data_IF_639508432897
#
_entry.id   IF_639508432897
#
_cell.length_a   1.000
_cell.length_b   1.000
_cell.length_c   1.000
_cell.angle_alpha   90.00
_cell.angle_beta   90.00
_cell.angle_gamma   90.00
#
_symmetry.space_group_name_H-M   'P 1'
#
loop_
_entity.id
_entity.type
_entity.pdbx_description
1 polymer ?
#
# COMPACT_ATOMS: atom_id res chain seq x y z
N UNK A 1 -1.70 -11.35 -6.35
CA UNK A 1 -1.90 -9.89 -5.88
C UNK A 1 -3.53 -10.34 -6.14
N UNK A 2 -4.18 -9.71 -4.63
CA UNK A 2 -5.95 -9.41 -4.31
C UNK A 2 -6.02 -8.26 -4.56
N UNK A 3 -7.88 -7.81 -5.43
CA UNK A 3 -7.70 -6.86 -5.47
C UNK A 3 -8.14 -5.80 -3.84
N UNK A 4 -6.62 -5.06 -3.90
CA UNK A 4 -6.73 -4.38 -2.76
C UNK A 4 -5.39 -3.66 -2.59
N UNK A 5 -4.50 -3.77 -2.68
CA UNK A 5 -3.09 -3.43 -2.98
C UNK A 5 -2.84 -2.86 -4.09
N UNK A 6 -3.03 -1.88 -4.36
CA UNK A 6 -2.77 -0.89 -5.50
C UNK A 6 -0.68 -0.75 -5.96
N UNK A 7 0.02 -0.96 -5.12
CA UNK A 7 1.63 -0.90 -5.00
C UNK A 7 2.51 -2.02 -4.42
N UNK A 8 3.70 -1.68 -4.89
CA UNK A 8 4.54 -2.92 -4.58
C UNK A 8 4.93 -2.36 -3.27
N UNK A 9 4.71 -3.22 -2.17
CA UNK A 9 5.55 -2.84 -0.88
C UNK A 9 6.93 -2.90 -1.43
N UNK A 10 7.47 -1.88 -0.07
CA UNK A 10 9.16 -1.95 0.47
C UNK A 10 9.30 -2.87 0.62
N UNK A 11 9.01 -3.87 1.69
CA UNK A 11 9.22 -5.28 2.76
C UNK A 11 7.76 -6.21 2.19
N UNK A 12 8.01 -7.46 2.26
CA UNK A 12 6.82 -8.66 2.48
C UNK A 12 7.20 -8.70 4.06
N UNK A 13 5.96 -9.74 5.13
CA UNK A 13 6.06 -9.97 6.47
C UNK A 13 5.34 -11.14 6.22
N UNK A 14 5.98 -12.59 6.18
CA UNK A 14 5.62 -13.45 6.17
C UNK A 14 5.58 -14.35 7.50
N UNK A 15 4.57 -14.02 8.73
CA UNK A 15 3.49 -14.35 9.37
C UNK A 15 3.74 -16.22 10.02
N UNK A 16 3.49 -16.19 11.15
CA UNK A 16 3.23 -18.07 11.60
C UNK A 16 4.48 -18.73 10.64
N UNK A 17 5.38 -18.31 10.89
CA UNK A 17 6.73 -19.17 10.39
C UNK A 17 7.05 -20.72 11.47
N UNK A 18 6.03 -20.53 12.56
CA UNK A 18 6.53 -21.27 13.58
C UNK A 18 5.64 -22.94 12.67
N UNK A 19 4.51 -22.39 12.27
CA UNK A 19 4.05 -23.73 11.00
C UNK A 19 5.25 -23.72 9.15
N UNK A 20 6.07 -24.69 10.00
CA UNK A 20 7.26 -24.52 9.24
C UNK A 20 6.49 -25.09 7.50
N UNK A 21 5.90 -26.24 7.41
CA UNK A 21 5.51 -26.96 6.29
C UNK A 21 4.71 -25.82 5.68
N UNK A 22 3.47 -25.11 6.18
CA UNK A 22 2.59 -23.86 5.16
C UNK A 22 3.95 -22.76 4.75
N UNK A 23 4.37 -22.10 6.16
CA UNK A 23 5.24 -21.03 6.30
C UNK A 23 5.92 -21.34 4.68
N UNK A 24 6.62 -22.44 4.46
CA UNK A 24 7.47 -22.61 3.50
C UNK A 24 6.78 -22.45 1.94
N UNK A 25 5.75 -23.52 2.07
CA UNK A 25 4.99 -23.04 0.71
C UNK A 25 4.54 -21.83 0.17
N UNK A 26 4.14 -20.97 1.37
CA UNK A 26 3.73 -19.68 1.23
C UNK A 26 5.13 -18.71 0.50
N UNK A 27 6.19 -18.82 1.32
CA UNK A 27 7.08 -18.33 0.61
C UNK A 27 7.89 -18.70 -0.59
N UNK A 28 7.76 -20.14 -1.03
CA UNK A 28 8.30 -20.04 -2.14
C UNK A 28 6.92 -19.73 -3.23
N UNK A 29 6.05 -19.38 -3.19
CA UNK A 29 4.83 -19.22 -4.02
C UNK A 29 5.19 -17.43 -3.89
N UNK A 30 5.38 -16.63 -3.05
CA UNK A 30 5.86 -15.20 -2.73
C UNK A 30 6.90 -15.03 -3.43
N UNK A 31 7.61 -15.72 -3.19
CA UNK A 31 9.53 -16.00 -4.35
C UNK A 31 9.24 -16.07 -5.51
N UNK A 32 8.53 -16.78 -6.00
CA UNK A 32 8.31 -17.11 -7.12
C UNK A 32 7.26 -16.15 -8.15
N UNK A 33 6.52 -15.61 -7.58
CA UNK A 33 5.63 -14.57 -7.67
C UNK A 33 6.32 -13.17 -7.67
N UNK A 34 7.27 -12.99 -6.69
CA UNK A 34 8.34 -11.70 -7.07
C UNK A 34 9.27 -11.72 -8.02
N UNK A 35 10.15 -13.38 -8.36
CA UNK A 35 10.78 -13.36 -9.22
C UNK A 35 10.37 -12.54 -10.70
N UNK A 36 8.92 -13.24 -10.92
CA UNK A 36 8.25 -13.06 -12.50
C UNK A 36 8.58 -11.14 -12.32
N UNK A 37 8.01 -10.39 -11.33
CA UNK A 37 7.34 -9.15 -11.32
C UNK A 37 9.00 -7.90 -11.60
N UNK A 38 10.45 -9.47 -11.21
CA UNK A 38 11.63 -8.72 -10.56
C UNK A 38 11.98 -7.41 -11.99
N UNK A 39 11.37 -7.76 -13.18
CA UNK A 39 11.87 -6.73 -14.36
C UNK A 39 11.14 -5.30 -14.40
N UNK A 40 10.12 -5.60 -13.77
CA UNK A 40 9.32 -4.57 -13.63
C UNK A 40 9.68 -3.41 -12.01
N UNK A 41 9.93 -4.40 -11.91
CA UNK A 41 10.57 -3.45 -10.54
C UNK A 41 11.64 -2.52 -10.17
N UNK A 42 11.33 -1.14 -9.56
CA UNK A 42 12.46 0.01 -9.31
C UNK A 42 14.23 -0.59 -9.16
N UNK A 43 14.86 -0.65 -10.19
CA UNK A 43 16.41 -0.87 -9.32
C UNK A 43 16.72 -2.66 -9.41
N UNK A 44 15.68 -3.58 -10.16
CA UNK A 44 15.57 -4.90 -10.50
C UNK A 44 16.21 -5.52 -9.03
N UNK A 45 15.74 -5.22 -8.12
CA UNK A 45 15.84 -5.56 -6.65
C UNK A 45 14.03 -6.61 -6.29
N UNK A 46 14.22 -7.84 -5.92
CA UNK A 46 13.05 -7.96 -4.84
C UNK A 46 13.11 -7.30 -3.62
N UNK A 47 11.73 -7.07 -3.09
CA UNK A 47 11.59 -6.77 -1.84
C UNK A 47 12.00 -7.45 -0.87
N UNK A 48 12.42 -7.32 0.11
CA UNK A 48 12.86 -8.43 1.39
C UNK A 48 11.64 -8.89 1.63
N UNK A 49 11.81 -10.10 1.88
CA UNK A 49 10.80 -11.30 2.45
C UNK A 49 11.46 -11.41 4.02
N UNK A 50 10.83 -10.88 5.20
CA UNK A 50 10.59 -11.43 6.28
C UNK A 50 10.05 -12.51 7.54
N UNK A 51 10.61 -13.97 7.55
CA UNK A 51 9.79 -14.58 8.19
C UNK A 51 9.41 -14.53 9.50
N UNK A 52 8.75 -14.53 10.22
CA UNK A 52 8.30 -13.95 11.11
C UNK A 52 7.91 -15.06 12.06
N UNK A 53 7.72 -15.11 13.16
CA UNK A 53 6.45 -15.56 14.10
C UNK A 53 6.41 -15.10 15.48
N UNK A 54 4.91 -14.35 15.51
CA UNK A 54 4.65 -13.74 16.43
C UNK A 54 4.52 -14.46 18.14
N UNK A 55 4.72 -15.75 17.99
CA UNK A 55 4.13 -16.70 18.81
C UNK A 55 5.75 -17.06 19.56
N UNK A 56 6.59 -17.24 18.41
CA UNK A 56 7.75 -17.49 18.89
C UNK A 56 9.49 -16.30 19.37
N UNK A 57 8.40 -15.56 18.41
CA UNK A 57 9.14 -13.95 18.29
C UNK A 57 10.30 -14.32 17.22
N UNK A 58 10.15 -15.17 16.68
CA UNK A 58 11.21 -14.84 15.44
C UNK A 58 11.57 -14.45 14.00
N UNK A 59 12.41 -13.69 13.73
CA UNK A 59 12.29 -13.22 13.11
C UNK A 59 11.84 -11.90 13.12
N UNK A 60 11.22 -11.47 14.70
CA UNK A 60 11.01 -9.86 14.89
C UNK A 60 12.16 -9.00 14.99
N UNK A 61 13.40 -9.24 15.76
CA UNK A 61 14.52 -8.49 15.68
C UNK A 61 14.93 -8.06 14.27
N UNK A 62 15.36 -8.97 13.34
CA UNK A 62 15.59 -8.82 11.80
C UNK A 62 14.35 -7.31 11.42
N UNK A 63 13.31 -8.02 11.43
CA UNK A 63 12.14 -6.72 10.79
C UNK A 63 12.33 -5.52 11.97
N UNK A 64 12.22 -5.48 13.20
CA UNK A 64 12.86 -4.34 13.41
C UNK A 64 13.59 -3.28 13.40
N UNK A 65 14.72 -4.26 13.16
CA UNK A 65 16.21 -3.40 12.59
C UNK A 65 16.21 -2.83 11.37
N UNK A 66 15.53 -3.82 10.52
CA UNK A 66 14.85 -3.04 8.96
C UNK A 66 14.10 -1.76 9.45
N UNK A 67 12.87 -1.88 10.32
CA UNK A 67 11.99 -0.54 9.73
C UNK A 67 12.66 0.64 10.93
N UNK A 68 13.70 0.48 11.68
CA UNK A 68 14.19 1.49 12.02
C UNK A 68 15.78 2.57 11.14
N UNK A 69 15.88 1.27 10.57
CA UNK A 69 17.28 1.84 9.14
C UNK A 69 16.24 2.19 8.11
N UNK A 70 15.19 2.09 7.93
CA UNK A 70 14.34 2.84 6.93
C UNK A 70 13.91 4.25 7.11
N UNK A 71 14.50 5.39 6.66
CA UNK A 71 14.25 6.28 6.41
C UNK A 71 12.80 7.18 5.95
N UNK A 72 12.28 7.55 6.39
CA UNK A 72 10.33 7.85 6.07
C UNK A 72 11.17 8.79 4.75
N UNK A 73 11.20 8.76 3.90
CA UNK A 73 11.23 9.82 2.59
C UNK A 73 11.07 9.37 1.11
N UNK A 74 9.61 9.51 0.88
CA UNK A 74 9.36 10.24 -0.11
C UNK A 74 8.16 10.70 0.32
N UNK A 75 7.96 11.93 -0.44
CA UNK A 75 7.04 12.68 0.08
C UNK A 75 5.78 12.01 -0.90
N UNK A 76 4.63 11.50 -0.26
CA UNK A 76 3.30 10.54 -1.41
C UNK A 76 2.39 11.03 -1.44
N UNK A 77 2.80 12.56 -1.22
CA UNK A 77 1.18 13.09 -1.54
C UNK A 77 1.04 13.25 -2.79
N UNK A 78 1.95 13.53 -4.20
CA UNK A 78 0.97 13.22 -5.36
C UNK A 78 0.59 11.68 -5.53
N UNK A 79 1.16 10.93 -5.04
CA UNK A 79 0.96 9.48 -5.37
C UNK A 79 -0.75 9.35 -4.72
N UNK A 80 -0.30 9.61 -3.24
CA UNK A 80 -2.32 9.70 -2.32
C UNK A 80 -3.17 10.66 -3.12
N UNK A 81 -2.77 11.45 -3.35
CA UNK A 81 -3.94 12.41 -4.70
C UNK A 81 -4.27 11.52 -5.96
N UNK A 82 -3.51 11.01 -6.23
CA UNK A 82 -3.67 10.23 -7.68
C UNK A 82 -4.23 8.87 -7.14
N UNK A 83 -4.01 7.99 -6.32
CA UNK A 83 -5.01 7.19 -5.66
C UNK A 83 -6.29 7.66 -5.41
N UNK A 84 -6.42 8.94 -4.46
CA UNK A 84 -7.85 8.92 -4.85
C UNK A 84 -8.88 9.53 -5.94
N UNK A 85 -7.94 10.21 -6.23
CA UNK A 85 -8.54 10.16 -7.84
C UNK A 85 -9.37 9.46 -8.77
N UNK A 86 -8.16 7.82 -9.02
CA UNK A 86 -8.73 6.61 -9.14
C UNK A 86 -9.96 6.21 -8.48
N UNK A 87 -10.06 6.28 -6.78
CA UNK A 87 -10.98 5.60 -5.99
C UNK A 87 -12.46 6.61 -6.86
N UNK A 88 -12.57 7.82 -6.59
CA UNK A 88 -13.42 8.53 -6.75
C UNK A 88 -13.99 8.10 -8.32
N UNK A 89 -13.01 8.36 -9.38
CA UNK A 89 -13.92 7.84 -10.60
C UNK A 89 -14.00 6.56 -10.38
N UNK A 90 -13.46 5.59 -9.59
CA UNK A 90 -14.24 3.84 -10.05
C UNK A 90 -15.76 4.42 -8.77
N UNK A 91 -16.29 4.96 -7.97
CA UNK A 91 -17.19 5.13 -6.96
C UNK A 91 -18.11 5.89 -7.53
N UNK A 92 -17.76 7.23 -8.39
CA UNK A 92 -18.93 8.11 -8.36
C UNK A 92 -18.34 8.67 -10.19
N UNK A 93 -17.53 8.13 -10.70
CA UNK A 93 -17.21 8.47 -11.99
C UNK A 93 -16.83 9.83 -12.42
N UNK A 94 -16.82 9.99 -13.90
CA UNK A 94 -16.69 11.34 -14.19
C UNK A 94 -17.41 12.56 -13.13
N UNK A 95 -18.74 12.62 -12.80
CA UNK A 95 -18.97 13.31 -12.02
C UNK A 95 -18.39 13.74 -10.73
N UNK A 96 -17.85 12.71 -9.84
CA UNK A 96 -17.07 12.78 -8.64
C UNK A 96 -16.04 13.80 -9.04
N UNK A 97 -14.88 13.30 -9.70
CA UNK A 97 -14.09 13.51 -10.35
C UNK A 97 -13.71 15.31 -10.83
N UNK A 98 -15.20 15.84 -11.47
CA UNK A 98 -15.51 17.62 -11.97
C UNK A 98 -15.72 17.87 -10.52
N UNK A 99 -16.55 17.21 -9.57
CA UNK A 99 -16.81 17.78 -7.86
C UNK A 99 -15.80 18.28 -7.54
N UNK A 100 -14.61 17.61 -7.57
CA UNK A 100 -13.46 17.41 -6.60
C UNK A 100 -12.03 18.51 -7.27
N UNK A 101 -12.68 19.02 -8.51
CA UNK A 101 -11.45 19.52 -9.69
C UNK A 101 -11.09 21.05 -8.69
N UNK A 102 -11.90 21.45 -8.19
CA UNK A 102 -11.50 23.29 -7.85
C UNK A 102 -11.23 22.54 -5.88
N UNK A 103 -11.05 21.13 -5.46
CA UNK A 103 -10.55 21.08 -4.19
C UNK A 103 -8.94 21.47 -4.01
N UNK A 104 -8.50 22.22 -2.93
CA UNK A 104 -7.27 21.87 -2.31
C UNK A 104 -6.64 20.78 -1.52
N UNK A 105 -6.03 19.52 -2.31
CA UNK A 105 -6.11 18.80 -1.02
C UNK A 105 -4.92 19.37 -0.38
N UNK A 106 -4.62 19.44 1.29
CA UNK A 106 -3.93 19.58 1.87
C UNK A 106 -2.60 18.86 1.54
N UNK A 107 -1.05 19.21 1.61
CA UNK A 107 0.42 18.34 1.09
C UNK A 107 0.11 17.82 2.51
N UNK A 108 1.00 17.05 2.48
CA UNK A 108 1.58 15.29 3.31
C UNK A 108 0.33 15.31 4.33
N UNK A 109 -1.06 15.58 3.63
CA UNK A 109 -2.66 14.60 4.80
C UNK A 109 -2.71 13.00 4.34
N UNK A 110 -2.92 12.19 4.98
CA UNK A 110 -2.89 11.08 4.71
C UNK A 110 -4.52 10.80 3.74
N UNK A 111 -4.30 9.36 3.16
CA UNK A 111 -5.72 9.02 2.01
C UNK A 111 -7.26 9.53 2.92
N UNK A 112 -7.23 8.78 4.20
CA UNK A 112 -8.64 9.04 5.24
C UNK A 112 -8.96 10.47 5.09
N UNK A 113 -7.76 11.22 5.30
CA UNK A 113 -8.41 12.82 5.39
C UNK A 113 -8.41 13.57 3.94
N UNK A 114 -8.19 13.14 2.91
CA UNK A 114 -8.36 13.76 1.80
C UNK A 114 -9.66 12.89 1.19
N UNK A 115 -9.85 11.84 1.56
CA UNK A 115 -11.41 11.17 1.21
C UNK A 115 -12.45 11.60 1.69
N UNK A 116 -12.14 12.03 2.89
CA UNK A 116 -13.38 12.80 4.08
C UNK A 116 -14.08 14.14 3.33
N UNK A 117 -12.35 14.65 2.94
CA UNK A 117 -12.98 16.03 2.43
C UNK A 117 -13.39 15.88 0.91
N UNK A 118 -12.97 15.19 0.43
CA UNK A 118 -13.97 14.79 -1.04
C UNK A 118 -15.24 14.36 -0.94
N UNK A 119 -15.49 13.34 0.00
CA UNK A 119 -16.70 12.70 0.59
C UNK A 119 -17.63 14.16 0.50
N UNK A 120 -17.15 14.67 1.66
CA UNK A 120 -18.08 15.96 1.69
C UNK A 120 -18.54 16.96 1.04
N UNK A 121 -17.36 17.28 -0.17
CA UNK A 121 -17.83 17.86 -1.35
C UNK A 121 -18.74 17.38 -2.66
N UNK A 122 -18.35 16.19 -2.75
CA UNK A 122 -19.49 15.20 -3.35
C UNK A 122 -21.08 14.94 -2.93
N UNK A 123 -21.17 15.00 -1.64
CA UNK A 123 -22.06 15.18 -1.28
C UNK A 123 -22.92 16.61 -0.80
N UNK A 124 -22.41 17.32 -0.43
CA UNK A 124 -22.87 18.84 -0.89
C UNK A 124 -23.30 18.86 -2.19
N UNK A 125 -22.82 18.65 -3.42
CA UNK A 125 -23.39 18.75 -4.56
C UNK A 125 -24.26 17.44 -5.13
N UNK A 126 -24.67 16.43 -4.34
CA UNK A 126 -25.74 15.77 -4.90
C UNK A 126 -27.02 15.93 -4.16
N UNK A 127 -27.18 16.69 -3.40
CA UNK A 127 -28.49 17.26 -2.77
C UNK A 127 -28.76 18.75 -3.29
N UNK A 128 -28.12 18.89 -3.98
CA UNK A 128 -28.67 19.98 -5.03
C UNK A 128 -28.84 19.45 -6.26
#
# INVERSE_FOLDING_TARGET
>A
MKSGIMEVPDSFILNKCDEKTLANSSYHMLISTLEFLKDVMPGNRLPPVFKTSTKTKQGIQDLLDFIRSANPIVDRSQETVLQLKKWIKNEFGNFGLKTIEDVSFPYSSNFETLEEIALQKIRKNLLL
#
